data_IF_612398881593
#
_entry.id   IF_612398881593
#
_cell.length_a   1.000
_cell.length_b   1.000
_cell.length_c   1.000
_cell.angle_alpha   90.00
_cell.angle_beta   90.00
_cell.angle_gamma   90.00
#
_symmetry.space_group_name_H-M   'P 1'
#
loop_
_entity.id
_entity.type
_entity.pdbx_description
1 polymer ?
#
# COMPACT_ATOMS: atom_id res chain seq x y z
N UNK A 1 -7.71 18.22 -0.18
CA UNK A 1 -8.97 18.71 -1.02
C UNK A 1 -10.37 19.33 0.16
N UNK A 2 -10.17 18.90 1.31
CA UNK A 2 -11.20 19.30 2.21
C UNK A 2 -9.98 20.46 3.32
N UNK A 3 -11.22 20.70 4.07
CA UNK A 3 -10.07 21.54 4.67
C UNK A 3 -9.47 20.77 5.93
N UNK A 4 -8.38 20.73 6.56
CA UNK A 4 -7.46 20.01 7.52
C UNK A 4 -7.44 20.95 8.80
N UNK A 5 -7.54 20.34 9.77
CA UNK A 5 -7.56 21.47 10.74
C UNK A 5 -7.09 20.27 12.34
N UNK A 6 -6.53 20.61 13.03
CA UNK A 6 -6.22 19.60 14.63
C UNK A 6 -7.70 18.63 14.76
N UNK A 7 -8.90 19.13 14.57
CA UNK A 7 -9.78 18.42 15.11
C UNK A 7 -10.40 17.59 14.20
N UNK A 8 -9.92 17.19 12.57
CA UNK A 8 -10.31 16.18 11.46
C UNK A 8 -8.84 15.25 10.91
N UNK A 9 -7.72 15.78 11.96
CA UNK A 9 -6.19 15.32 11.39
C UNK A 9 -5.89 15.98 10.22
N UNK A 10 -5.35 16.94 10.45
CA UNK A 10 -4.66 17.82 9.99
C UNK A 10 -2.73 16.96 10.13
N UNK A 11 -1.99 17.33 9.43
CA UNK A 11 -0.43 16.35 9.36
C UNK A 11 -0.05 16.90 10.74
N UNK A 12 0.74 16.11 11.34
CA UNK A 12 1.56 16.58 12.47
C UNK A 12 3.06 16.48 11.62
N UNK A 13 3.98 16.57 12.27
CA UNK A 13 5.26 16.67 12.53
C UNK A 13 6.33 16.93 13.65
N UNK A 14 7.38 16.77 13.03
CA UNK A 14 8.47 16.96 14.25
C UNK A 14 9.59 18.30 13.34
N UNK A 15 9.38 18.94 13.28
CA UNK A 15 10.44 20.32 12.70
C UNK A 15 11.73 19.78 12.85
N UNK A 16 12.43 19.83 11.97
CA UNK A 16 14.76 19.34 11.49
C UNK A 16 14.78 19.75 12.73
N UNK A 17 15.12 20.75 13.27
CA UNK A 17 15.64 21.38 14.43
C UNK A 17 15.22 19.94 15.64
N UNK A 18 14.27 19.99 15.98
CA UNK A 18 13.73 19.01 17.22
C UNK A 18 14.30 17.47 16.84
N UNK A 19 14.60 16.89 15.31
CA UNK A 19 14.65 15.39 14.93
C UNK A 19 15.89 15.30 15.02
N UNK A 20 16.81 14.22 15.24
CA UNK A 20 18.11 14.42 15.79
C UNK A 20 18.28 13.56 14.39
N UNK A 21 17.97 12.37 14.03
CA UNK A 21 18.03 11.65 13.10
C UNK A 21 17.59 12.68 11.51
N UNK A 22 17.10 13.54 11.45
CA UNK A 22 17.14 14.15 10.14
C UNK A 22 18.10 13.96 9.35
N UNK A 23 19.14 14.52 9.61
CA UNK A 23 20.09 14.51 9.00
C UNK A 23 21.50 13.15 8.51
N UNK A 24 21.24 12.95 9.66
CA UNK A 24 22.32 11.19 10.14
C UNK A 24 21.75 10.23 9.68
N UNK A 25 20.14 9.92 9.34
CA UNK A 25 19.46 8.79 9.00
C UNK A 25 19.53 7.83 10.19
N UNK A 26 18.78 6.64 9.95
CA UNK A 26 18.49 5.46 11.08
C UNK A 26 19.90 4.58 10.98
N UNK A 27 20.14 4.75 11.99
CA UNK A 27 21.74 4.01 11.67
C UNK A 27 21.46 2.90 12.57
N UNK A 28 21.49 1.58 11.52
CA UNK A 28 20.70 0.17 11.97
C UNK A 28 22.07 -0.43 12.26
N UNK A 29 23.45 0.20 12.54
CA UNK A 29 24.38 -0.72 13.02
C UNK A 29 24.65 -0.06 14.41
N UNK A 30 23.77 1.26 15.17
CA UNK A 30 24.41 1.39 16.35
C UNK A 30 23.05 0.21 17.59
N UNK A 31 23.84 -0.16 18.64
CA UNK A 31 22.99 -0.84 19.36
C UNK A 31 21.90 0.08 20.09
N UNK A 32 21.59 1.40 20.30
CA UNK A 32 20.55 1.37 20.12
C UNK A 32 19.05 1.36 19.92
N UNK A 33 18.56 0.74 19.27
CA UNK A 33 17.43 0.19 18.92
C UNK A 33 16.69 1.19 19.23
N UNK A 34 16.45 2.51 19.33
CA UNK A 34 15.51 3.28 19.81
C UNK A 34 14.76 3.88 17.89
N UNK A 35 13.27 3.43 17.69
CA UNK A 35 13.23 4.28 16.45
C UNK A 35 12.70 5.24 16.16
N UNK A 36 12.62 5.85 15.14
CA UNK A 36 13.34 7.36 15.12
C UNK A 36 11.92 8.44 15.67
N UNK A 37 10.65 8.12 15.69
CA UNK A 37 10.16 8.60 16.69
C UNK A 37 10.17 8.94 18.41
N UNK A 38 10.93 7.66 18.57
CA UNK A 38 11.34 7.48 20.24
C UNK A 38 12.64 8.34 20.26
N UNK A 39 13.48 8.07 19.42
CA UNK A 39 14.14 9.35 20.00
C UNK A 39 14.30 10.70 19.37
N UNK A 40 13.31 10.93 18.85
CA UNK A 40 12.67 12.23 18.39
C UNK A 40 12.06 12.92 19.48
N UNK A 41 10.91 11.89 20.41
CA UNK A 41 10.18 12.48 21.44
C UNK A 41 10.95 11.58 22.94
N UNK A 42 12.07 11.59 23.05
CA UNK A 42 12.34 10.83 24.04
C UNK A 42 11.99 11.28 25.56
N UNK A 43 11.51 12.68 25.55
CA UNK A 43 11.33 13.43 26.64
C UNK A 43 9.98 13.97 26.96
N UNK A 44 9.08 14.30 28.19
CA UNK A 44 7.68 14.83 28.10
C UNK A 44 8.24 16.35 28.00
N UNK A 45 9.12 17.02 27.57
CA UNK A 45 9.52 18.12 27.37
C UNK A 45 9.12 18.12 25.68
N UNK A 46 10.07 17.07 24.70
CA UNK A 46 10.44 16.60 23.09
C UNK A 46 8.79 16.53 22.66
N UNK A 47 7.96 16.35 23.41
CA UNK A 47 5.96 16.31 23.28
C UNK A 47 5.68 17.45 22.21
N UNK A 48 6.44 18.96 23.40
CA UNK A 48 6.28 20.15 22.81
C UNK A 48 6.81 20.54 21.87
N UNK A 49 7.85 19.98 20.90
CA UNK A 49 8.05 19.99 19.60
C UNK A 49 7.32 19.42 18.53
N UNK A 50 6.30 18.78 18.68
CA UNK A 50 4.93 18.53 17.58
C UNK A 50 4.38 19.44 17.21
N UNK A 51 4.50 19.41 15.84
CA UNK A 51 4.13 20.94 15.10
C UNK A 51 2.50 20.45 14.22
N UNK A 52 1.07 20.73 14.40
CA UNK A 52 -0.04 20.39 13.40
C UNK A 52 0.23 21.82 12.75
N UNK A 53 -0.12 21.07 11.45
CA UNK A 53 0.16 21.67 9.97
C UNK A 53 -1.51 21.98 9.50
N UNK A 54 -2.68 22.49 9.87
CA UNK A 54 -4.01 22.76 9.29
C UNK A 54 -3.57 23.81 8.34
N UNK A 55 -4.34 22.69 7.24
CA UNK A 55 -4.29 23.43 5.88
C UNK A 55 -5.79 23.97 4.88
N UNK A 56 -6.25 25.05 4.37
CA UNK A 56 -7.43 25.23 3.90
C UNK A 56 -7.46 24.43 2.82
N UNK A 57 -8.71 24.00 2.13
CA UNK A 57 -8.77 23.36 0.56
C UNK A 57 -8.42 24.49 -0.32
N UNK A 58 -7.46 23.56 -0.80
CA UNK A 58 -6.61 24.32 -2.18
C UNK A 58 -5.00 24.44 -1.67
N UNK A 59 -4.61 25.06 -0.39
CA UNK A 59 -3.68 24.92 -0.13
C UNK A 59 -2.69 23.61 0.07
N UNK A 60 -1.26 23.43 -0.06
CA UNK A 60 -0.52 22.39 -0.13
C UNK A 60 0.95 22.46 0.87
N UNK A 61 1.11 21.40 1.08
CA UNK A 61 2.60 21.21 1.96
C UNK A 61 3.83 20.52 0.90
N UNK A 62 4.95 21.46 1.38
CA UNK A 62 5.81 19.84 0.32
C UNK A 62 7.07 20.09 1.94
N UNK A 63 6.95 18.73 1.40
CA UNK A 63 8.18 18.61 2.92
C UNK A 63 9.24 17.16 2.33
N UNK A 64 10.52 17.09 2.38
CA UNK A 64 11.05 15.94 1.77
C UNK A 64 10.92 14.82 2.72
N UNK A 65 11.36 13.45 2.25
CA UNK A 65 10.96 12.03 2.72
C UNK A 65 11.18 11.99 4.11
N UNK A 66 12.05 13.18 4.30
CA UNK A 66 13.08 12.61 5.89
C UNK A 66 12.33 13.37 7.26
N UNK A 67 11.22 14.44 7.01
CA UNK A 67 10.10 14.52 7.71
C UNK A 67 9.09 13.83 8.07
N UNK A 68 9.79 13.25 10.18
CA UNK A 68 8.78 12.66 10.47
C UNK A 68 7.24 13.50 10.34
N UNK A 69 6.13 12.61 10.34
CA UNK A 69 4.92 12.91 10.05
C UNK A 69 4.13 11.83 10.24
N UNK A 70 3.05 12.54 10.77
CA UNK A 70 1.90 11.32 10.91
C UNK A 70 0.19 11.92 10.46
N UNK A 71 -0.91 11.35 10.34
CA UNK A 71 -2.56 11.66 10.73
C UNK A 71 -2.46 11.63 11.71
N UNK A 72 -3.80 11.81 12.39
CA UNK A 72 -4.47 11.56 13.71
C UNK A 72 -5.56 10.86 13.25
N UNK A 73 -6.28 10.49 14.39
CA UNK A 73 -7.75 10.44 14.24
C UNK A 73 -8.79 11.53 14.34
N UNK A 74 -9.65 11.85 13.74
CA UNK A 74 -10.40 12.96 13.79
C UNK A 74 -10.96 12.82 15.17
N UNK A 75 -11.45 14.12 15.98
CA UNK A 75 -12.36 13.81 16.99
C UNK A 75 -13.41 13.75 17.22
N UNK A 76 -13.97 13.02 18.07
CA UNK A 76 -15.69 12.36 17.76
C UNK A 76 -16.32 13.50 18.77
N UNK A 77 -15.74 13.78 19.13
CA UNK A 77 -16.45 15.44 20.22
C UNK A 77 -16.41 16.65 19.39
N UNK A 78 -16.03 16.74 18.63
CA UNK A 78 -15.76 17.92 17.77
C UNK A 78 -17.62 18.53 17.37
N UNK A 79 -17.84 19.29 17.89
CA UNK A 79 -19.10 19.86 17.46
C UNK A 79 -19.56 20.70 16.45
N UNK A 80 -18.51 20.77 15.55
CA UNK A 80 -18.57 21.27 14.47
C UNK A 80 -19.32 20.29 12.99
N UNK A 81 -20.22 20.93 12.00
CA UNK A 81 -20.59 19.82 11.29
C UNK A 81 -19.29 19.18 10.53
N UNK A 82 -18.17 19.15 10.72
CA UNK A 82 -17.48 18.04 9.97
C UNK A 82 -17.48 17.26 10.89
N UNK A 83 -17.91 16.49 11.91
CA UNK A 83 -17.82 15.32 12.43
C UNK A 83 -18.67 14.03 11.24
N UNK A 84 -19.00 14.36 10.32
CA UNK A 84 -19.51 13.47 9.28
C UNK A 84 -18.90 13.37 7.65
N UNK A 85 -17.94 14.28 7.79
CA UNK A 85 -17.05 14.96 6.41
C UNK A 85 -15.82 14.22 6.55
N UNK A 86 -15.72 13.02 5.84
CA UNK A 86 -14.21 12.79 5.47
C UNK A 86 -13.15 13.89 5.06
N UNK A 87 -12.22 14.25 5.67
CA UNK A 87 -10.88 14.97 5.79
C UNK A 87 -10.46 14.05 4.29
N UNK A 88 -10.29 14.76 3.03
CA UNK A 88 -9.74 14.32 2.42
C UNK A 88 -8.29 15.08 1.59
N UNK A 89 -7.36 14.17 1.34
CA UNK A 89 -6.23 14.48 0.73
C UNK A 89 -5.79 14.24 -0.10
N UNK A 90 -4.58 14.44 -0.91
CA UNK A 90 -3.74 13.69 -2.41
C UNK A 90 -2.61 14.42 -2.38
N UNK A 91 -1.84 13.08 -1.91
CA UNK A 91 -0.16 13.28 -1.88
C UNK A 91 0.44 12.89 -2.93
N UNK A 92 1.14 13.72 -3.24
CA UNK A 92 2.39 13.43 -4.59
C UNK A 92 3.39 13.06 -4.37
N UNK A 93 4.30 11.78 -4.22
CA UNK A 93 5.77 11.79 -3.91
C UNK A 93 6.32 11.42 -5.48
N UNK A 94 7.65 12.20 -5.06
CA UNK A 94 8.52 12.61 -6.18
C UNK A 94 10.14 12.44 -5.97
N UNK A 95 10.74 10.93 -6.76
CA UNK A 95 12.16 11.09 -6.29
C UNK A 95 12.40 11.16 -7.94
N UNK A 96 14.16 11.24 -7.52
CA UNK A 96 15.16 11.10 -9.01
C UNK A 96 15.27 9.43 -9.10
N UNK A 97 15.35 9.37 -10.87
CA UNK A 97 15.60 7.70 -11.07
C UNK A 97 16.57 7.16 -10.81
N UNK A 98 17.49 7.96 -10.25
CA UNK A 98 18.96 7.53 -9.79
C UNK A 98 18.56 7.19 -8.48
N UNK A 99 17.54 7.71 -7.53
CA UNK A 99 16.94 7.00 -5.87
C UNK A 99 16.25 5.53 -6.03
N UNK A 100 15.21 6.02 -7.24
CA UNK A 100 13.88 5.03 -7.43
C UNK A 100 13.73 4.93 -8.82
N UNK A 101 13.67 4.11 -9.33
CA UNK A 101 13.01 3.66 -10.61
C UNK A 101 11.87 3.54 -10.89
N UNK A 102 11.62 4.40 -12.41
CA UNK A 102 9.81 4.89 -12.01
C UNK A 102 9.22 3.26 -12.36
N UNK A 103 7.97 3.36 -12.16
CA UNK A 103 7.51 1.86 -12.50
C UNK A 103 7.60 1.82 -14.01
N UNK A 104 7.18 2.58 -14.96
CA UNK A 104 6.84 2.31 -16.23
C UNK A 104 8.71 2.14 -16.92
N UNK A 105 8.93 1.59 -18.11
CA UNK A 105 9.76 1.41 -19.02
C UNK A 105 10.01 2.80 -19.49
N UNK A 106 8.84 3.29 -20.17
CA UNK A 106 8.81 4.12 -21.24
C UNK A 106 8.01 5.50 -20.42
N UNK A 107 9.21 6.74 -19.79
CA UNK A 107 8.75 7.72 -19.45
C UNK A 107 7.78 9.23 -21.08
N UNK A 108 7.98 8.62 -21.81
CA UNK A 108 7.38 9.74 -22.38
C UNK A 108 6.21 9.30 -22.64
N UNK A 109 5.31 8.55 -21.99
CA UNK A 109 3.57 8.74 -21.96
C UNK A 109 3.02 10.18 -20.95
N UNK A 110 4.27 10.26 -20.25
CA UNK A 110 4.09 11.42 -19.74
C UNK A 110 4.62 13.11 -19.82
N UNK A 111 5.35 13.09 -21.30
CA UNK A 111 6.21 13.93 -21.79
C UNK A 111 5.19 15.28 -22.22
N UNK A 112 5.77 16.56 -21.78
CA UNK A 112 5.21 17.24 -21.66
C UNK A 112 4.87 18.58 -23.23
N UNK A 113 6.33 17.49 -24.12
CA UNK A 113 6.54 18.41 -25.53
C UNK A 113 5.03 18.46 -26.27
N UNK A 114 4.17 17.69 -26.23
CA UNK A 114 3.27 18.09 -27.02
C UNK A 114 1.64 18.61 -26.10
N UNK A 115 1.39 19.30 -25.76
CA UNK A 115 -0.06 19.56 -25.21
C UNK A 115 -0.68 19.08 -25.47
N UNK A 116 -1.40 17.91 -26.03
CA UNK A 116 -1.96 17.43 -26.72
C UNK A 116 -2.32 16.31 -25.98
N UNK A 117 -0.98 15.04 -25.68
CA UNK A 117 -1.22 14.22 -25.24
C UNK A 117 -0.97 14.23 -23.60
N UNK A 118 -1.23 15.24 -23.16
CA UNK A 118 -1.00 15.33 -21.23
C UNK A 118 -1.63 14.22 -20.65
N UNK A 119 -2.22 13.43 -20.88
CA UNK A 119 -2.90 12.06 -20.31
C UNK A 119 -2.29 10.69 -20.89
N UNK A 120 -1.40 10.27 -20.38
CA UNK A 120 -0.95 8.85 -20.51
C UNK A 120 -2.57 7.70 -21.48
N UNK A 121 -2.17 7.12 -22.29
CA UNK A 121 -2.64 6.29 -22.83
C UNK A 121 -3.65 5.43 -21.59
N UNK A 122 -4.86 4.79 -21.97
CA UNK A 122 -6.12 4.41 -20.98
C UNK A 122 -5.37 3.06 -20.77
N UNK A 123 -4.65 2.16 -21.34
CA UNK A 123 -3.67 1.04 -21.16
C UNK A 123 -2.81 1.35 -20.15
N UNK A 124 -2.24 2.34 -20.24
CA UNK A 124 -0.99 2.63 -19.18
C UNK A 124 -1.39 3.15 -17.79
N UNK A 125 -2.60 3.60 -17.96
CA UNK A 125 -3.55 3.79 -16.51
C UNK A 125 -4.17 2.72 -15.90
N UNK A 126 -4.71 2.00 -16.73
CA UNK A 126 -5.50 1.09 -16.31
C UNK A 126 -4.70 -0.26 -15.74
N UNK A 127 -3.10 -0.06 -16.42
CA UNK A 127 -2.21 -1.24 -16.01
C UNK A 127 -1.60 -0.26 -14.30
N UNK A 128 -1.29 0.63 -14.30
CA UNK A 128 -0.75 1.15 -13.13
C UNK A 128 -1.22 1.16 -12.08
N UNK A 129 -3.04 1.03 -12.03
CA UNK A 129 -4.42 1.03 -11.69
C UNK A 129 -4.48 -0.69 -10.78
N UNK A 130 -4.38 -1.60 -11.78
CA UNK A 130 -4.11 -3.01 -11.43
C UNK A 130 -2.49 -3.28 -10.70
N UNK A 131 -1.76 -3.37 -11.10
CA UNK A 131 -0.59 -2.84 -10.32
C UNK A 131 -0.21 -2.52 -8.58
N UNK A 132 -1.14 -1.42 -8.77
CA UNK A 132 -1.10 -0.89 -7.47
C UNK A 132 -1.96 -1.85 -6.56
N UNK A 133 -3.29 -2.00 -7.52
CA UNK A 133 -4.34 -2.95 -6.49
C UNK A 133 -3.51 -3.86 -5.90
N UNK A 134 -2.79 -4.36 -6.73
CA UNK A 134 -2.24 -5.72 -6.06
C UNK A 134 -1.06 -5.45 -5.28
N UNK A 135 -0.19 -4.61 -5.06
CA UNK A 135 0.98 -4.40 -4.66
C UNK A 135 0.53 -3.77 -3.00
N UNK A 136 -0.77 -3.39 -3.02
CA UNK A 136 -1.90 -3.02 -1.52
C UNK A 136 -2.85 -3.85 -1.06
N UNK A 137 -3.07 -5.14 -1.94
CA UNK A 137 -4.22 -5.62 -1.82
C UNK A 137 -4.82 -5.85 -0.86
N UNK A 138 -3.69 -6.10 0.73
CA UNK A 138 -4.45 -6.20 2.08
C UNK A 138 -5.37 -4.70 2.50
N UNK A 139 -5.40 -3.79 1.55
CA UNK A 139 -5.74 -2.35 1.97
C UNK A 139 -7.04 -2.75 1.91
N UNK A 140 -7.37 -3.36 1.02
CA UNK A 140 -8.51 -3.31 -0.38
C UNK A 140 -9.26 -4.39 0.34
N UNK A 141 -10.61 -4.69 0.87
CA UNK A 141 -11.48 -5.93 0.35
C UNK A 141 -11.83 -6.43 -0.98
N UNK A 142 -11.07 -6.68 -1.83
CA UNK A 142 -10.68 -6.91 -3.06
C UNK A 142 -11.40 -8.43 -3.45
N UNK A 143 -12.65 -8.90 -4.06
CA UNK A 143 -12.45 -10.35 -4.62
C UNK A 143 -11.55 -10.93 -5.21
N UNK A 144 -11.38 -12.48 -5.00
CA UNK A 144 -10.16 -12.96 -5.65
C UNK A 144 -10.58 -12.52 -7.07
N UNK A 145 -11.51 -12.92 -7.89
CA UNK A 145 -11.84 -12.63 -9.26
C UNK A 145 -11.18 -11.50 -9.49
N UNK A 146 -11.17 -10.66 -8.88
CA UNK A 146 -11.05 -9.37 -9.18
C UNK A 146 -9.12 -9.13 -9.24
N UNK A 147 -8.75 -9.42 -8.11
CA UNK A 147 -7.24 -9.76 -8.00
C UNK A 147 -6.50 -10.58 -9.32
N UNK A 148 -7.46 -11.51 -9.56
CA UNK A 148 -6.64 -12.66 -10.80
C UNK A 148 -7.05 -11.61 -11.82
N UNK A 149 -7.77 -10.64 -12.27
CA UNK A 149 -8.51 -9.86 -13.02
C UNK A 149 -7.39 -8.99 -13.57
N UNK A 150 -6.73 -8.38 -12.42
CA UNK A 150 -5.71 -7.18 -12.52
C UNK A 150 -4.38 -7.50 -12.59
N UNK A 151 -4.21 -9.31 -12.32
CA UNK A 151 -2.71 -10.08 -12.75
C UNK A 151 -2.79 -10.17 -14.25
N UNK A 152 -3.82 -10.39 -14.71
CA UNK A 152 -3.82 -10.92 -16.27
C UNK A 152 -3.46 -9.89 -16.84
N UNK A 153 -4.24 -8.35 -16.51
CA UNK A 153 -4.18 -7.25 -17.16
C UNK A 153 -2.29 -6.85 -17.14
N UNK A 154 -2.08 -6.70 -15.70
CA UNK A 154 -0.41 -6.78 -15.58
C UNK A 154 0.53 -7.57 -16.28
N UNK A 155 0.15 -8.98 -16.95
CA UNK A 155 0.79 -9.87 -17.57
C UNK A 155 0.39 -9.42 -19.13
N UNK A 156 -0.67 -9.12 -19.31
CA UNK A 156 -0.93 -8.51 -21.04
C UNK A 156 0.02 -7.63 -21.05
N UNK A 157 0.17 -6.39 -20.30
CA UNK A 157 1.01 -5.45 -20.28
C UNK A 157 2.69 -5.81 -19.47
N UNK A 158 3.26 -6.75 -19.47
CA UNK A 158 4.17 -6.53 -18.87
C UNK A 158 5.53 -5.90 -18.77
N UNK A 159 5.37 -5.65 -20.63
CA UNK A 159 6.76 -5.11 -21.18
C UNK A 159 6.84 -3.66 -20.80
N UNK A 160 5.59 -3.19 -20.48
CA UNK A 160 5.24 -1.51 -20.22
C UNK A 160 6.14 -1.34 -18.80
N UNK A 161 6.12 -2.63 -17.91
CA UNK A 161 6.60 -2.43 -16.51
C UNK A 161 8.08 -2.55 -16.33
N UNK A 162 8.62 -1.69 -15.73
CA UNK A 162 9.91 -1.65 -15.09
C UNK A 162 10.22 -3.10 -14.29
N UNK A 163 11.26 -3.80 -14.66
CA UNK A 163 11.49 -5.08 -14.56
C UNK A 163 11.49 -5.03 -12.86
N UNK A 164 11.95 -4.56 -11.93
CA UNK A 164 11.97 -4.54 -10.39
C UNK A 164 10.32 -4.11 -10.07
N UNK A 165 9.50 -3.18 -10.54
CA UNK A 165 8.35 -3.02 -10.60
C UNK A 165 7.32 -4.68 -10.98
N UNK A 166 7.61 -4.81 -11.84
CA UNK A 166 7.14 -5.82 -12.52
C UNK A 166 6.93 -6.95 -11.67
N UNK A 167 8.35 -7.30 -10.96
CA UNK A 167 8.47 -8.38 -10.17
C UNK A 167 7.75 -8.36 -8.65
N UNK A 168 7.98 -6.94 -8.39
CA UNK A 168 7.36 -6.75 -7.23
C UNK A 168 5.58 -6.91 -7.51
N UNK A 169 4.78 -6.84 -8.31
CA UNK A 169 3.58 -7.16 -8.60
C UNK A 169 3.65 -8.47 -8.73
N UNK A 170 4.15 -9.10 -9.68
CA UNK A 170 4.19 -10.94 -9.13
C UNK A 170 4.33 -10.76 -8.18
N UNK A 171 4.86 -10.74 -7.19
CA UNK A 171 5.08 -11.51 -5.60
C UNK A 171 3.99 -11.28 -4.82
N UNK A 172 3.48 -9.77 -4.76
CA UNK A 172 2.44 -9.17 -4.69
C UNK A 172 0.95 -10.73 -4.99
N UNK A 173 0.41 -10.39 -6.17
CA UNK A 173 -0.15 -11.11 -6.89
C UNK A 173 -0.21 -12.50 -6.25
N UNK A 174 1.35 -13.39 -6.09
CA UNK A 174 0.96 -15.09 -5.24
C UNK A 174 1.01 -14.75 -4.16
N UNK A 175 1.38 -13.98 -2.87
CA UNK A 175 1.10 -13.24 -1.79
C UNK A 175 -0.15 -13.85 -1.69
N UNK A 176 -1.11 -12.77 -2.46
CA UNK A 176 -3.01 -12.47 -2.66
C UNK A 176 -3.76 -14.00 -2.50
N UNK A 177 -2.95 -14.23 -3.27
CA UNK A 177 -3.50 -15.87 -4.04
C UNK A 177 -3.48 -17.02 -3.00
N UNK A 178 -2.04 -17.73 -2.41
CA UNK A 178 -2.09 -18.29 -1.18
C UNK A 178 -2.74 -17.22 0.01
N UNK A 179 -3.26 -16.43 0.23
CA UNK A 179 -4.20 -16.36 1.26
C UNK A 179 -5.49 -16.37 1.57
N UNK A 180 -6.28 -16.65 0.02
CA UNK A 180 -6.95 -17.02 -0.55
C UNK A 180 -7.63 -18.55 -0.22
N UNK A 181 -6.35 -19.07 -0.61
CA UNK A 181 -6.50 -20.34 -0.63
C UNK A 181 -6.33 -21.20 1.23
N UNK A 182 -5.99 -20.42 2.25
CA UNK A 182 -5.74 -20.68 3.33
C UNK A 182 -6.38 -19.93 3.96
N UNK A 183 -7.38 -19.07 3.66
CA UNK A 183 -8.50 -18.84 4.28
C UNK A 183 -9.71 -19.71 3.91
N UNK A 184 -9.45 -20.13 2.92
CA UNK A 184 -10.81 -21.39 2.23
C UNK A 184 -10.56 -22.67 3.44
N UNK A 185 -9.32 -23.22 3.72
CA UNK A 185 -8.81 -24.34 4.21
C UNK A 185 -9.82 -24.34 6.05
N UNK A 186 -9.07 -23.06 6.76
CA UNK A 186 -9.96 -22.62 7.87
C UNK A 186 -11.21 -22.27 7.74
N UNK A 187 -11.96 -22.78 6.73
CA UNK A 187 -13.54 -22.40 6.80
C UNK A 187 -13.88 -23.66 6.18
N UNK A 188 -13.34 -24.39 5.99
CA UNK A 188 -13.83 -26.37 5.65
C UNK A 188 -13.64 -26.90 6.62
N UNK A 189 -12.45 -26.58 7.86
CA UNK A 189 -12.14 -27.14 9.06
C UNK A 189 -13.12 -26.62 10.23
N UNK A 190 -14.04 -25.80 10.26
CA UNK A 190 -15.13 -25.11 11.09
C UNK A 190 -16.25 -25.33 10.96
N UNK A 191 -16.48 -26.18 9.56
CA UNK A 191 -17.94 -26.51 9.32
C UNK A 191 -18.12 -27.81 9.52
N UNK A 192 -17.09 -29.38 10.06
CA UNK A 192 -17.50 -30.36 10.33
C UNK A 192 -18.40 -30.78 11.49
N UNK A 193 -18.76 -29.84 12.22
CA UNK A 193 -19.59 -30.53 13.22
C UNK A 193 -20.61 -29.48 13.16
N UNK A 194 -21.87 -30.51 13.19
CA UNK A 194 -23.48 -30.15 13.15
C UNK A 194 -24.30 -29.93 12.04
N UNK A 195 -24.70 -31.22 11.17
CA UNK A 195 -25.68 -31.33 11.37
C UNK A 195 -25.84 -33.05 10.46
N UNK A 196 -26.51 -33.98 10.58
CA UNK A 196 -27.14 -34.55 9.77
C UNK A 196 -28.73 -34.33 9.46
N UNK A 197 -28.94 -34.19 8.42
CA UNK A 197 -30.49 -33.92 7.71
C UNK A 197 -30.40 -33.96 6.11
N UNK A 198 -30.63 -34.85 5.43
CA UNK A 198 -31.62 -34.95 4.18
C UNK A 198 -31.90 -33.45 3.69
N UNK A 199 -31.62 -33.05 2.39
CA UNK A 199 -32.61 -32.89 1.25
C UNK A 199 -31.44 -32.85 0.02
N UNK A 200 -31.58 -32.98 -0.70
CA UNK A 200 -31.18 -33.26 -1.91
C UNK A 200 -31.52 -32.19 -3.02
N UNK A 201 -30.05 -31.70 -3.85
CA UNK A 201 -30.21 -30.56 -4.52
C UNK A 201 -29.10 -30.67 -5.26
N UNK A 202 -28.80 -31.06 -6.06
CA UNK A 202 -27.58 -30.95 -7.46
C UNK A 202 -27.49 -29.06 -7.93
N UNK A 203 -26.32 -29.04 -7.39
CA UNK A 203 -25.52 -27.60 -8.21
C UNK A 203 -24.41 -27.63 -8.21
N UNK A 204 -24.31 -28.12 -9.69
CA UNK A 204 -22.90 -28.28 -10.18
C UNK A 204 -21.89 -27.14 -9.61
N UNK A 205 -20.71 -27.55 -9.19
CA UNK A 205 -19.19 -26.18 -8.85
C UNK A 205 -18.59 -26.80 -9.62
N UNK A 206 -18.75 -26.10 -10.95
CA UNK A 206 -17.61 -26.30 -11.60
C UNK A 206 -16.25 -25.90 -11.76
N UNK A 207 -15.29 -27.46 -11.35
CA UNK A 207 -14.04 -27.16 -12.24
C UNK A 207 -13.33 -25.44 -12.32
N UNK A 208 -13.56 -24.75 -11.80
CA UNK A 208 -12.34 -23.45 -11.87
C UNK A 208 -10.94 -23.92 -10.98
N UNK A 209 -11.12 -24.04 -10.07
CA UNK A 209 -10.26 -23.69 -8.80
C UNK A 209 -9.23 -24.60 -9.27
N UNK A 210 -9.04 -25.96 -10.07
CA UNK A 210 -7.82 -26.76 -10.37
C UNK A 210 -6.91 -25.74 -11.11
N UNK A 211 -7.88 -24.78 -12.63
CA UNK A 211 -7.30 -24.43 -13.49
C UNK A 211 -6.12 -23.36 -12.50
N UNK A 212 -6.79 -22.10 -11.25
CA UNK A 212 -6.42 -21.50 -10.74
C UNK A 212 -4.91 -21.91 -9.96
N UNK A 213 -5.35 -23.55 -9.37
CA UNK A 213 -3.93 -24.01 -8.61
C UNK A 213 -2.81 -23.98 -9.80
N UNK A 214 -3.12 -24.78 -11.02
CA UNK A 214 -2.47 -24.87 -11.94
C UNK A 214 -1.49 -23.53 -12.01
N UNK A 215 -2.26 -22.67 -12.79
CA UNK A 215 -1.73 -21.41 -13.30
C UNK A 215 -1.01 -21.11 -12.17
N UNK A 216 -1.42 -20.82 -10.51
CA UNK A 216 -0.58 -20.16 -9.48
C UNK A 216 0.79 -20.80 -9.32
N UNK A 217 0.81 -22.42 -9.71
CA UNK A 217 2.19 -23.41 -9.52
C UNK A 217 2.97 -23.03 -11.20
N UNK A 218 2.79 -23.01 -12.09
CA UNK A 218 3.40 -22.34 -12.64
C UNK A 218 4.21 -21.18 -12.70
N UNK A 219 3.47 -20.39 -12.54
CA UNK A 219 3.67 -19.06 -12.49
C UNK A 219 5.04 -18.54 -11.57
N UNK A 220 4.80 -19.85 -10.10
CA UNK A 220 5.51 -19.37 -9.01
C UNK A 220 6.92 -20.65 -9.24
N UNK A 221 6.48 -21.34 -10.14
CA UNK A 221 8.10 -21.82 -10.56
C UNK A 221 8.51 -20.95 -11.47
N UNK A 222 8.31 -20.36 -12.60
CA UNK A 222 8.86 -19.27 -13.79
C UNK A 222 9.36 -18.10 -12.54
N UNK A 223 9.00 -17.91 -11.72
CA UNK A 223 9.55 -16.89 -10.48
C UNK A 223 10.49 -17.42 -9.57
N UNK A 224 10.84 -18.72 -9.54
CA UNK A 224 11.89 -19.22 -8.43
C UNK A 224 12.69 -19.58 -9.88
N UNK A 225 12.89 -19.61 -10.83
CA UNK A 225 14.16 -19.79 -12.58
C UNK A 225 14.24 -18.46 -12.30
N UNK A 226 13.87 -17.28 -11.96
CA UNK A 226 13.55 -16.13 -12.26
C UNK A 226 14.49 -15.09 -11.07
N UNK A 227 14.49 -15.63 -9.89
CA UNK A 227 15.33 -15.11 -8.67
C UNK A 227 14.29 -14.09 -7.69
N UNK A 228 13.28 -14.41 -7.92
CA UNK A 228 12.42 -13.36 -7.05
C UNK A 228 12.55 -13.74 -5.68
N UNK A 229 12.95 -12.55 -4.90
CA UNK A 229 13.27 -12.77 -3.53
C UNK A 229 12.10 -11.82 -2.41
N UNK A 230 12.48 -11.97 -1.13
CA UNK A 230 11.42 -10.82 -0.29
C UNK A 230 11.79 -9.48 -0.62
N UNK A 231 10.84 -8.87 -1.10
CA UNK A 231 11.05 -7.47 -1.15
C UNK A 231 10.43 -6.60 0.08
N UNK A 232 10.82 -5.95 0.82
CA UNK A 232 10.41 -4.97 1.90
C UNK A 232 10.00 -3.85 1.66
N UNK A 233 8.95 -3.43 1.22
CA UNK A 233 8.44 -1.99 1.13
C UNK A 233 8.61 -0.99 2.40
N UNK A 234 8.33 0.39 2.14
CA UNK A 234 8.40 0.91 2.92
C UNK A 234 6.82 1.28 4.16
N UNK A 235 5.85 0.15 4.02
CA UNK A 235 4.96 0.18 4.78
C UNK A 235 5.18 -1.42 5.00
N UNK A 236 5.63 -2.33 5.14
CA UNK A 236 5.29 -3.68 5.05
C UNK A 236 6.18 -3.71 7.04
N UNK A 237 7.01 -2.59 7.41
CA UNK A 237 6.79 -2.27 8.75
C UNK A 237 6.45 -1.94 10.21
N UNK A 238 5.45 -1.52 8.94
CA UNK A 238 4.19 -1.03 10.43
C UNK A 238 3.24 -2.42 10.79
N UNK A 239 3.51 -3.29 10.22
CA UNK A 239 2.26 -4.39 11.16
C UNK A 239 2.69 -5.23 11.31
N UNK A 240 3.82 -5.17 11.83
CA UNK A 240 5.02 -6.21 13.34
C UNK A 240 4.47 -5.05 14.54
N UNK A 241 3.54 -4.16 15.05
CA UNK A 241 3.63 -3.70 16.61
C UNK A 241 2.13 -3.77 16.34
N UNK A 242 1.33 -4.13 16.30
CA UNK A 242 -0.15 -3.64 16.51
C UNK A 242 -0.27 -5.41 17.80
N UNK A 243 0.51 -5.98 18.25
CA UNK A 243 0.33 -7.20 19.31
C UNK A 243 0.83 -6.65 20.29
N UNK A 244 1.13 -5.76 20.83
CA UNK A 244 1.67 -5.29 22.10
C UNK A 244 1.14 -3.97 22.67
N UNK A 245 -0.19 -3.51 23.09
CA UNK A 245 -0.75 -2.55 23.61
C UNK A 245 -2.11 -3.26 24.51
#
# INVERSE_FOLDING_TARGET
LTDATPENSCLYVIPKPYDPGYMAGDDKDNDEDLDPLTRAVSTKESYQHIRALPRRAGESILFTHRILHWGSRGNPTSSTQQKNKPRIAISFVASDASFEAPYLVNADYFSTTNKEERIPPFHIRLLLVCAQLLIYYQRFDLPKECIRACYDYCKQYADELEETYRKKVFVEFVKAMKEFESSKSDTKERGEVETTASTNSNQYVEDEDESDEEALMDEMLDAEAGGYGEFEDDYDEIENEDDQF
#
